data_IF_563288268099
#
_entry.id   IF_563288268099
#
_cell.length_a   1.000
_cell.length_b   1.000
_cell.length_c   1.000
_cell.angle_alpha   90.00
_cell.angle_beta   90.00
_cell.angle_gamma   90.00
#
_symmetry.space_group_name_H-M   'P 1'
#
loop_
_entity.id
_entity.type
_entity.pdbx_description
1 polymer ?
#
# COMPACT_ATOMS: atom_id res chain seq x y z
N UNK A 1 2.31 6.79 14.92
CA UNK A 1 2.59 5.59 13.86
C UNK A 1 2.79 6.91 12.50
N UNK A 2 3.52 6.57 12.03
CA UNK A 2 3.17 7.43 10.65
C UNK A 2 4.01 6.80 9.56
N UNK A 3 3.27 6.79 8.17
CA UNK A 3 3.38 6.09 6.91
C UNK A 3 3.35 7.23 5.93
N UNK A 4 4.59 7.15 4.89
CA UNK A 4 4.58 7.69 3.56
C UNK A 4 3.98 7.32 2.85
N UNK A 5 3.24 8.31 1.90
CA UNK A 5 2.11 7.83 0.50
C UNK A 5 2.67 8.48 -0.32
N UNK A 6 2.73 7.78 -1.25
CA UNK A 6 3.15 7.68 -2.45
C UNK A 6 2.52 7.58 -3.87
N UNK A 7 2.26 8.81 -4.80
CA UNK A 7 1.45 8.21 -5.81
C UNK A 7 2.40 8.45 -7.18
N UNK A 8 2.57 7.13 -7.81
CA UNK A 8 3.21 7.13 -9.02
C UNK A 8 4.64 7.15 -8.50
N UNK A 9 5.49 6.99 -7.43
CA UNK A 9 6.79 7.26 -7.50
C UNK A 9 6.85 8.68 -6.05
N UNK A 10 6.34 9.33 -6.05
CA UNK A 10 6.06 11.44 -6.04
C UNK A 10 5.59 10.99 -4.45
N UNK A 11 6.48 11.50 -3.29
CA UNK A 11 5.78 11.66 -2.09
C UNK A 11 4.54 12.78 -2.71
N UNK A 12 3.22 12.40 -2.17
CA UNK A 12 2.08 12.86 -2.21
C UNK A 12 1.06 13.60 -0.73
N UNK A 13 1.59 12.26 0.47
CA UNK A 13 1.30 12.82 1.54
C UNK A 13 1.72 12.13 2.71
N UNK A 14 0.81 12.11 4.03
CA UNK A 14 1.46 11.20 4.56
C UNK A 14 0.29 10.87 5.75
N UNK A 15 0.18 9.80 5.89
CA UNK A 15 -0.83 9.14 7.27
C UNK A 15 -0.30 8.81 7.78
N UNK A 16 -1.19 9.44 9.14
CA UNK A 16 -0.82 9.37 10.75
C UNK A 16 -1.65 8.85 11.77
N UNK A 17 -1.21 7.96 12.90
CA UNK A 17 -2.53 8.23 13.72
C UNK A 17 -2.01 8.67 14.80
N UNK A 18 -3.03 9.48 15.43
CA UNK A 18 -2.98 10.35 17.05
C UNK A 18 -3.86 9.81 17.91
N UNK A 19 -3.45 9.77 18.96
CA UNK A 19 -4.56 9.64 19.89
C UNK A 19 -5.82 9.79 20.61
N UNK A 20 -6.06 11.02 19.92
CA UNK A 20 -7.09 11.67 20.03
C UNK A 20 -8.13 11.98 19.11
N UNK A 21 -7.20 12.47 17.71
CA UNK A 21 -8.04 12.39 16.27
C UNK A 21 -8.16 10.67 15.34
N UNK A 22 -7.56 10.08 15.88
CA UNK A 22 -7.66 8.58 15.35
C UNK A 22 -6.79 8.72 13.83
N UNK A 23 -6.92 8.36 13.12
CA UNK A 23 -6.21 8.13 11.65
C UNK A 23 -6.03 9.62 10.81
N UNK A 24 -5.26 10.05 10.50
CA UNK A 24 -5.39 11.61 9.43
C UNK A 24 -4.70 11.65 8.33
N UNK A 25 -4.77 11.73 7.43
CA UNK A 25 -4.24 12.39 6.00
C UNK A 25 -3.90 13.74 5.26
N UNK A 26 -2.60 14.27 5.48
CA UNK A 26 -2.21 15.36 4.72
C UNK A 26 -1.31 15.31 3.66
N UNK A 27 -1.39 15.91 2.87
CA UNK A 27 -0.59 16.06 1.68
C UNK A 27 0.90 16.57 1.76
N UNK A 28 1.40 16.07 1.09
CA UNK A 28 2.89 17.46 1.34
C UNK A 28 3.03 18.80 0.85
N UNK A 29 3.45 19.28 1.41
CA UNK A 29 3.33 20.83 0.78
C UNK A 29 4.31 20.76 -0.53
N UNK A 30 5.04 20.56 -0.80
CA UNK A 30 6.05 20.41 -2.03
C UNK A 30 5.07 19.75 -3.04
N UNK A 31 3.84 18.79 -2.80
CA UNK A 31 3.25 18.18 -3.78
C UNK A 31 2.43 19.31 -4.10
N UNK A 32 1.27 20.10 -2.84
CA UNK A 32 0.22 20.65 -3.16
C UNK A 32 0.89 21.97 -4.06
N UNK A 33 1.71 22.74 -3.79
CA UNK A 33 2.50 23.78 -4.07
C UNK A 33 2.94 23.37 -5.60
N UNK A 34 2.91 22.19 -6.16
CA UNK A 34 3.85 21.92 -7.81
C UNK A 34 1.97 21.30 -8.29
N UNK A 35 1.10 21.59 -7.66
CA UNK A 35 -0.39 21.33 -8.35
C UNK A 35 -0.21 19.09 -8.22
N UNK A 36 0.11 18.79 -7.68
CA UNK A 36 -0.20 17.30 -7.71
C UNK A 36 -0.95 16.38 -8.00
N UNK A 37 -1.23 15.52 -8.69
CA UNK A 37 -2.58 14.73 -8.81
C UNK A 37 -3.00 14.17 -7.75
N UNK A 38 -4.43 14.45 -7.46
CA UNK A 38 -5.04 14.38 -6.24
C UNK A 38 -5.21 13.03 -5.90
N UNK A 39 -5.32 12.19 -4.82
CA UNK A 39 -5.56 11.14 -4.56
C UNK A 39 -6.60 10.17 -5.10
N UNK A 40 -7.83 11.13 -4.77
CA UNK A 40 -9.05 10.65 -5.07
C UNK A 40 -10.14 12.01 -4.79
N UNK A 41 -10.99 11.71 -5.65
CA UNK A 41 -12.05 12.97 -5.66
C UNK A 41 -12.50 13.00 -4.09
N UNK A 42 -12.74 12.36 -3.20
CA UNK A 42 -13.15 12.53 -2.40
C UNK A 42 -11.72 13.37 -1.27
N UNK A 43 -10.54 13.35 -2.05
CA UNK A 43 -9.14 13.96 -1.39
C UNK A 43 -8.96 14.52 -2.00
N UNK A 44 -9.42 15.78 -2.58
CA UNK A 44 -9.03 16.81 -3.38
C UNK A 44 -7.91 17.22 -2.61
N UNK A 45 -6.62 17.90 -3.84
CA UNK A 45 -5.69 18.59 -3.34
C UNK A 45 -5.52 20.02 -2.53
N UNK A 46 -5.65 20.13 -1.10
CA UNK A 46 -5.35 20.96 0.15
C UNK A 46 -4.63 20.90 0.61
N UNK A 47 -4.22 22.00 1.55
CA UNK A 47 -3.27 22.15 2.40
C UNK A 47 -3.77 21.86 4.11
N UNK A 48 -4.77 21.62 4.18
CA UNK A 48 -5.67 21.13 5.57
C UNK A 48 -5.34 19.79 5.51
N UNK A 49 -5.38 19.24 6.87
CA UNK A 49 -5.35 17.85 6.89
C UNK A 49 -7.21 17.20 7.04
N UNK A 50 -6.57 16.24 6.32
CA UNK A 50 -8.25 15.47 6.09
C UNK A 50 -8.35 14.54 7.44
N UNK A 51 -9.40 14.51 8.30
CA UNK A 51 -10.07 13.59 9.67
C UNK A 51 -10.43 12.62 8.46
N UNK A 52 -10.08 11.26 10.36
CA UNK A 52 -10.55 10.18 9.96
C UNK A 52 -11.71 9.50 9.13
N UNK A 53 -12.74 10.47 9.23
CA UNK A 53 -14.31 9.95 8.65
C UNK A 53 -14.12 10.34 7.34
N UNK A 54 -12.95 10.98 6.72
CA UNK A 54 -12.84 11.64 5.49
C UNK A 54 -11.57 10.86 4.52
N UNK A 55 -11.10 10.78 5.24
CA UNK A 55 -10.14 9.74 4.52
C UNK A 55 -10.09 8.10 4.58
N UNK A 56 -10.37 7.62 5.95
CA UNK A 56 -10.29 6.27 6.10
C UNK A 56 -11.25 5.62 4.28
N UNK A 57 -12.47 6.12 4.11
CA UNK A 57 -12.96 5.36 3.41
C UNK A 57 -12.49 4.95 1.99
N UNK A 58 -11.03 6.02 1.97
CA UNK A 58 -10.05 5.89 0.85
C UNK A 58 -9.39 4.95 1.18
N UNK A 59 -8.31 4.72 2.01
CA UNK A 59 -7.53 4.23 2.38
C UNK A 59 -7.91 3.05 2.39
N UNK A 60 -9.01 2.10 3.32
CA UNK A 60 -9.82 1.60 3.38
C UNK A 60 -10.12 0.80 2.00
N UNK A 61 -10.47 1.24 1.57
CA UNK A 61 -10.85 0.84 0.15
C UNK A 61 -9.67 -0.20 -1.04
N UNK A 62 -8.52 0.42 -0.44
CA UNK A 62 -7.23 -0.32 -1.04
C UNK A 62 -6.70 -1.33 -0.75
N UNK A 63 -7.58 -1.91 0.61
CA UNK A 63 -7.18 -3.34 1.34
C UNK A 63 -8.25 -4.37 0.90
N UNK A 64 -7.43 -5.51 1.06
CA UNK A 64 -8.40 -6.46 0.76
C UNK A 64 -10.02 -6.98 1.68
N UNK A 65 -11.07 -7.46 1.68
CA UNK A 65 -12.24 -7.76 2.57
C UNK A 65 -12.48 -8.88 2.54
N UNK A 66 -13.26 -9.08 3.66
CA UNK A 66 -14.03 -10.17 3.99
C UNK A 66 -13.13 -11.56 4.39
N UNK A 67 -13.22 -12.91 3.79
CA UNK A 67 -12.02 -13.99 4.41
C UNK A 67 -10.64 -13.66 4.23
N UNK A 68 -10.07 -12.91 3.12
CA UNK A 68 -9.16 -12.24 2.44
C UNK A 68 -8.32 -11.63 3.68
N UNK A 69 -9.19 -10.37 4.00
CA UNK A 69 -9.20 -9.42 5.49
C UNK A 69 -8.24 -10.50 6.68
N UNK A 70 -9.04 -11.07 7.09
CA UNK A 70 -9.42 -12.27 8.23
C UNK A 70 -8.08 -13.10 8.12
N UNK A 71 -8.01 -13.83 6.86
CA UNK A 71 -6.53 -14.77 7.02
C UNK A 71 -5.23 -13.78 6.90
N UNK A 72 -5.29 -12.40 6.72
CA UNK A 72 -4.34 -11.80 6.63
C UNK A 72 -4.12 -11.14 7.82
N UNK A 73 -5.14 -10.93 8.59
CA UNK A 73 -5.13 -10.39 9.81
C UNK A 73 -4.41 -11.62 10.88
N UNK A 74 -4.59 -12.86 11.25
CA UNK A 74 -4.39 -14.03 11.34
C UNK A 74 -3.00 -13.90 11.32
N UNK A 75 -2.59 -14.34 9.89
CA UNK A 75 -1.38 -14.50 9.89
C UNK A 75 0.11 -13.53 10.27
N UNK A 76 -0.93 -11.95 10.50
CA UNK A 76 0.27 -11.22 10.69
C UNK A 76 0.26 -10.52 12.24
N UNK A 77 -0.82 -11.04 12.40
CA UNK A 77 -0.88 -11.36 13.91
C UNK A 77 -1.51 -9.73 14.66
N UNK A 78 -2.38 -8.88 13.43
CA UNK A 78 -2.77 -7.43 13.46
C UNK A 78 -4.46 -7.84 13.81
N UNK A 79 -4.81 -6.42 14.48
CA UNK A 79 -6.47 -6.30 14.29
C UNK A 79 -7.48 -5.95 12.92
N UNK A 80 -7.37 -6.77 12.50
CA UNK A 80 -8.78 -6.32 11.28
C UNK A 80 -9.57 -5.33 10.95
N UNK A 81 -9.61 -4.45 12.26
CA UNK A 81 -10.27 -3.26 11.86
C UNK A 81 -8.61 -2.07 12.01
N UNK A 82 -7.67 -2.34 11.90
CA UNK A 82 -6.65 -1.37 12.14
C UNK A 82 -6.30 -1.38 10.43
N UNK A 83 -6.65 -0.27 9.98
CA UNK A 83 -6.51 -0.64 8.79
C UNK A 83 -4.83 0.36 8.14
N UNK A 84 -4.41 1.60 8.73
CA UNK A 84 -3.35 1.57 9.37
C UNK A 84 -1.80 0.25 9.21
N UNK A 85 -2.22 -0.48 10.10
CA UNK A 85 -1.16 -1.47 10.00
C UNK A 85 -1.53 -2.39 9.15
N UNK A 86 -2.94 -2.83 8.24
CA UNK A 86 -2.65 -3.21 6.76
C UNK A 86 -1.67 -2.74 5.96
N UNK A 87 -1.80 -1.76 6.02
CA UNK A 87 -1.39 -0.26 5.05
C UNK A 87 0.08 -0.63 5.32
N UNK A 88 0.74 -0.52 6.25
CA UNK A 88 1.66 -1.02 6.76
C UNK A 88 2.84 -1.95 6.70
N UNK A 89 1.83 -2.73 6.45
CA UNK A 89 2.14 -4.26 5.80
C UNK A 89 2.20 -4.58 4.97
N UNK A 90 1.23 -4.51 3.90
CA UNK A 90 0.39 -4.49 2.73
C UNK A 90 1.05 -3.16 1.50
N UNK A 91 1.52 -2.10 2.12
CA UNK A 91 1.18 -0.63 1.15
C UNK A 91 2.16 -0.72 0.23
N UNK A 92 3.23 -1.78 0.34
CA UNK A 92 4.09 -1.72 -1.12
C UNK A 92 3.66 -1.98 -2.32
N UNK A 93 2.31 -2.44 -1.98
CA UNK A 93 1.47 -3.42 -3.59
C UNK A 93 0.42 -3.24 -3.56
N UNK A 94 -0.13 -1.63 -3.29
CA UNK A 94 -1.69 -1.83 -2.83
C UNK A 94 -2.41 -1.38 -4.39
N UNK A 95 -3.49 -1.35 -4.36
CA UNK A 95 -4.37 -1.57 -5.70
C UNK A 95 -4.28 0.21 -6.57
N UNK A 96 -3.80 -0.12 -7.56
CA UNK A 96 -3.63 1.30 -8.45
C UNK A 96 -2.28 1.73 -8.26
N UNK A 97 -1.85 2.81 -8.30
CA UNK A 97 -0.83 3.68 -8.36
C UNK A 97 -0.22 4.38 -7.00
N UNK A 98 -0.63 3.75 -5.64
CA UNK A 98 -0.82 4.44 -4.43
C UNK A 98 -0.18 3.35 -3.38
N UNK A 99 1.28 3.64 -3.00
CA UNK A 99 1.94 2.58 -1.78
C UNK A 99 2.43 3.84 -0.39
N UNK A 100 2.35 2.83 -0.01
CA UNK A 100 2.98 2.82 1.46
C UNK A 100 4.40 2.71 2.12
N UNK A 101 5.09 3.16 2.67
CA UNK A 101 6.10 2.83 3.25
C UNK A 101 6.26 3.70 4.27
N UNK A 102 7.28 3.00 5.87
CA UNK A 102 7.25 3.84 6.71
C UNK A 102 8.07 4.86 7.04
N UNK A 103 7.79 5.98 7.65
CA UNK A 103 8.29 7.05 7.38
C UNK A 103 10.32 7.14 8.25
N UNK A 104 10.35 5.74 8.25
CA UNK A 104 12.06 5.66 8.37
C UNK A 104 12.94 4.84 7.20
N UNK A 105 11.69 4.45 6.65
CA UNK A 105 12.70 3.23 5.48
C UNK A 105 12.78 4.43 4.29
N UNK A 106 14.23 4.45 4.13
CA UNK A 106 14.96 5.10 3.09
C UNK A 106 14.35 4.29 1.68
N UNK A 107 13.33 5.08 1.10
CA UNK A 107 13.15 4.76 -0.27
C UNK A 107 13.08 4.91 -1.48
N UNK A 108 14.44 4.18 -1.72
CA UNK A 108 15.23 4.49 -3.40
C UNK A 108 13.97 3.64 -3.99
N UNK A 109 13.38 4.33 -5.06
CA UNK A 109 12.56 3.71 -5.66
C UNK A 109 13.41 4.07 -7.37
N UNK A 110 13.36 3.01 -7.94
CA UNK A 110 15.00 3.08 -9.17
C UNK A 110 14.13 4.19 -10.00
N UNK A 111 14.66 5.14 -10.70
CA UNK A 111 14.06 5.96 -11.62
C UNK A 111 12.81 5.73 -12.48
N UNK A 112 13.48 4.24 -13.21
CA UNK A 112 12.74 3.42 -14.17
C UNK A 112 12.44 2.75 -14.42
N UNK A 113 11.19 2.47 -13.13
CA UNK A 113 10.55 0.95 -12.84
C UNK A 113 9.39 0.99 -13.59
N UNK A 114 8.95 1.96 -14.62
CA UNK A 114 7.74 1.98 -15.55
C UNK A 114 8.51 1.83 -16.89
N UNK A 115 9.60 1.77 -16.94
CA UNK A 115 10.19 1.03 -18.92
C UNK A 115 10.09 -0.74 -18.45
N UNK A 116 9.15 -1.45 -19.21
CA UNK A 116 8.82 -2.60 -19.65
C UNK A 116 9.87 -3.14 -20.71
N UNK A 117 10.89 -2.93 -19.99
CA UNK A 117 12.59 -3.20 -20.89
C UNK A 117 12.30 -5.34 -20.76
N UNK A 118 12.66 -6.05 -21.68
CA UNK A 118 12.72 -7.34 -21.56
C UNK A 118 13.59 -7.70 -20.40
N UNK A 119 14.67 -7.08 -20.12
CA UNK A 119 15.37 -7.44 -18.75
C UNK A 119 14.74 -7.25 -17.58
N UNK A 120 13.71 -6.60 -17.50
CA UNK A 120 12.79 -6.69 -16.01
C UNK A 120 12.04 -7.54 -15.87
N UNK A 121 12.44 -8.87 -16.72
CA UNK A 121 11.25 -10.20 -16.70
C UNK A 121 12.47 -11.29 -16.02
N UNK A 122 11.86 -11.62 -15.27
CA UNK A 122 12.89 -12.66 -14.74
C UNK A 122 11.70 -14.09 -14.75
N UNK A 123 12.73 -14.46 -15.45
CA UNK A 123 12.42 -15.98 -15.62
C UNK A 123 12.12 -17.30 -14.74
N UNK A 124 10.65 -17.77 -14.98
CA UNK A 124 9.96 -18.32 -13.94
C UNK A 124 10.01 -19.48 -14.39
N UNK A 125 10.39 -20.93 -13.52
CA UNK A 125 10.43 -22.18 -14.03
C UNK A 125 9.13 -22.53 -13.29
N UNK A 126 8.95 -24.13 -13.83
CA UNK A 126 7.64 -24.56 -13.42
C UNK A 126 7.90 -25.07 -12.32
N UNK A 127 9.04 -25.71 -11.35
CA UNK A 127 9.57 -26.02 -10.69
C UNK A 127 9.42 -24.41 -9.20
N UNK A 128 9.76 -23.45 -9.63
CA UNK A 128 9.34 -22.32 -9.09
C UNK A 128 7.45 -22.18 -9.01
N UNK A 129 7.28 -22.27 -9.94
CA UNK A 129 5.54 -22.15 -10.02
C UNK A 129 4.63 -23.43 -9.03
N UNK A 130 5.18 -24.57 -9.25
CA UNK A 130 4.79 -25.10 -7.94
C UNK A 130 5.02 -25.51 -7.07
N UNK A 131 6.30 -24.63 -6.19
CA UNK A 131 6.69 -24.47 -4.99
C UNK A 131 5.68 -22.99 -4.50
N UNK A 132 5.45 -21.99 -5.73
CA UNK A 132 4.57 -20.90 -5.46
C UNK A 132 3.07 -21.09 -4.65
N UNK A 133 2.97 -22.42 -6.00
CA UNK A 133 1.46 -22.40 -5.81
C UNK A 133 1.15 -23.12 -4.13
N UNK A 134 2.07 -24.26 -3.85
CA UNK A 134 1.86 -24.99 -2.71
C UNK A 134 2.00 -23.60 -1.09
N UNK A 135 3.10 -22.70 -1.58
CA UNK A 135 3.62 -21.61 -0.46
C UNK A 135 1.95 -20.69 -0.55
N UNK A 136 1.19 -20.60 -1.59
CA UNK A 136 -0.19 -19.75 -1.67
C UNK A 136 -1.16 -20.39 -0.37
N UNK A 137 -0.88 -21.53 -0.49
CA UNK A 137 -2.14 -22.27 0.49
C UNK A 137 -2.17 -22.09 1.82
N UNK A 138 -0.99 -21.41 2.27
CA UNK A 138 -0.10 -21.20 3.79
C UNK A 138 -0.33 -19.84 4.09
N UNK A 139 0.43 -18.97 3.22
CA UNK A 139 0.47 -17.70 3.01
C UNK A 139 -0.30 -16.71 2.40
N UNK A 140 -1.28 -16.22 2.92
CA UNK A 140 -1.98 -15.38 2.21
C UNK A 140 -1.57 -14.00 1.39
N UNK A 141 -1.52 -14.18 0.24
CA UNK A 141 -0.95 -12.95 -0.82
C UNK A 141 0.48 -13.53 -0.72
N UNK A 142 1.06 -14.66 -0.41
CA UNK A 142 2.86 -14.68 -0.42
C UNK A 142 3.43 -13.49 0.54
N UNK A 143 3.08 -12.73 1.33
CA UNK A 143 3.11 -12.12 2.33
C UNK A 143 4.38 -13.10 3.05
N UNK A 144 5.73 -11.69 3.25
CA UNK A 144 6.96 -12.50 3.88
C UNK A 144 7.62 -13.40 2.59
N UNK A 145 6.75 -13.13 1.38
CA UNK A 145 7.89 -13.85 0.76
C UNK A 145 9.18 -12.89 -0.51
N UNK A 146 10.31 -12.81 -0.04
CA UNK A 146 11.50 -11.21 -0.65
C UNK A 146 11.32 -11.53 -2.36
N UNK A 147 11.08 -12.43 -3.20
CA UNK A 147 11.20 -12.42 -4.67
C UNK A 147 9.67 -12.11 -5.06
N UNK A 148 8.10 -12.31 -4.31
CA UNK A 148 7.02 -12.27 -4.83
C UNK A 148 6.27 -12.15 -4.18
N UNK A 149 4.95 -11.02 -4.35
CA UNK A 149 3.90 -10.67 -3.71
C UNK A 149 2.40 -10.83 -4.63
N UNK A 150 1.72 -11.45 -4.03
CA UNK A 150 0.64 -11.60 -5.39
C UNK A 150 -0.27 -9.67 -4.94
N UNK A 151 -0.09 -8.99 -6.47
CA UNK A 151 -0.80 -7.79 -6.07
C UNK A 151 -1.72 -7.46 -5.24
N UNK A 152 -2.47 -6.72 -4.71
CA UNK A 152 -4.03 -6.55 -4.36
C UNK A 152 -4.83 -6.54 -5.47
N UNK A 153 -4.40 -5.83 -6.60
CA UNK A 153 -4.97 -5.13 -7.68
C UNK A 153 -6.11 -6.82 -8.64
N UNK A 154 -7.04 -6.92 -8.48
CA UNK A 154 -7.58 -8.34 -8.79
C UNK A 154 -8.32 -9.59 -7.89
N UNK A 155 -7.89 -9.52 -6.93
CA UNK A 155 -7.92 -10.12 -5.66
C UNK A 155 -9.55 -10.19 -5.24
N UNK A 156 -10.02 -9.88 -5.91
CA UNK A 156 -12.23 -9.77 -5.40
C UNK A 156 -12.28 -10.73 -6.39
#
# INVERSE_FOLDING_TARGET
>A
MKLNVFLFNTLAGYLFSTADRGVVFAYDENYVNNNGMPLSLSLPLQKEEFSQKKCMPYFSGLLPEGSIRNRISEYLHISESSTIKFLQALGGECSGAVSFYNSEEETNFPENKWHLSEENYIPFSMDKLNSFIKESKNKPMLLGSKDLRLSLAGAQ
#
